data_IF_452976342983
#
_entry.id   IF_452976342983
#
_cell.length_a   1.000
_cell.length_b   1.000
_cell.length_c   1.000
_cell.angle_alpha   90.00
_cell.angle_beta   90.00
_cell.angle_gamma   90.00
#
_symmetry.space_group_name_H-M   'P 1'
#
loop_
_entity.id
_entity.type
_entity.pdbx_description
1 polymer ?
#
# COMPACT_ATOMS: atom_id res chain seq x y z
N UNK A 1 -84.34 21.36 17.29
CA UNK A 1 -83.38 21.08 17.02
C UNK A 1 -82.76 19.61 16.72
N UNK A 2 -83.33 18.79 15.91
CA UNK A 2 -83.07 17.50 15.27
C UNK A 2 -83.12 17.03 14.39
N UNK A 3 -83.02 18.03 13.39
CA UNK A 3 -83.22 17.94 12.09
C UNK A 3 -82.06 18.58 11.10
N UNK A 4 -80.71 19.06 11.56
CA UNK A 4 -79.32 19.13 11.40
C UNK A 4 -78.66 18.30 11.35
N UNK A 5 -78.75 17.34 11.90
CA UNK A 5 -77.20 15.87 12.18
C UNK A 5 -77.40 15.07 11.11
N UNK A 6 -78.61 14.94 10.48
CA UNK A 6 -79.12 13.67 9.36
C UNK A 6 -78.26 13.73 8.27
N UNK A 7 -77.80 15.07 7.87
CA UNK A 7 -77.28 15.06 6.17
C UNK A 7 -75.75 15.01 6.28
N UNK A 8 -74.85 14.62 7.38
CA UNK A 8 -73.74 14.54 6.89
C UNK A 8 -73.76 12.82 7.12
N UNK A 9 -74.51 11.86 6.75
CA UNK A 9 -74.02 10.72 6.43
C UNK A 9 -74.16 9.86 5.17
N UNK A 10 -73.96 10.77 4.18
CA UNK A 10 -74.20 9.72 3.16
C UNK A 10 -73.22 10.39 2.09
N UNK A 11 -71.61 11.05 2.55
CA UNK A 11 -70.96 10.41 1.63
C UNK A 11 -70.91 9.38 1.25
N UNK A 12 -71.18 9.03 -0.24
CA UNK A 12 -71.47 7.77 -0.73
C UNK A 12 -69.84 7.14 -0.60
N UNK A 13 -69.49 6.22 -0.47
CA UNK A 13 -68.37 5.01 -0.15
C UNK A 13 -67.37 5.29 -1.13
N UNK A 14 -67.83 5.49 -2.67
CA UNK A 14 -67.65 6.39 -3.65
C UNK A 14 -66.65 7.33 -3.89
N UNK A 15 -67.36 8.48 -3.20
CA UNK A 15 -66.60 9.63 -2.85
C UNK A 15 -65.51 9.68 -1.87
N UNK A 16 -65.73 8.37 -0.54
CA UNK A 16 -64.29 8.66 0.17
C UNK A 16 -63.30 7.53 -0.58
N UNK A 17 -63.62 6.60 -1.49
CA UNK A 17 -62.52 5.70 -1.79
C UNK A 17 -62.01 6.90 -3.39
N UNK A 18 -62.88 8.01 -3.70
CA UNK A 18 -61.84 8.42 -4.74
C UNK A 18 -60.83 9.44 -3.71
N UNK A 19 -61.84 10.30 -3.09
CA UNK A 19 -60.67 11.12 -1.70
C UNK A 19 -59.17 10.38 -1.41
N UNK A 20 -59.24 8.83 -1.06
CA UNK A 20 -58.50 8.16 -0.56
C UNK A 20 -57.49 7.98 -1.72
N UNK A 21 -58.04 8.00 -2.67
CA UNK A 21 -57.16 7.36 -4.02
C UNK A 21 -56.44 8.68 -4.36
N UNK A 22 -56.91 9.91 -4.65
CA UNK A 22 -56.20 11.12 -4.69
C UNK A 22 -54.87 11.56 -4.10
N UNK A 23 -55.18 11.01 -2.34
CA UNK A 23 -54.11 11.44 -1.67
C UNK A 23 -53.32 10.29 -1.53
N UNK A 24 -53.32 9.43 -1.92
CA UNK A 24 -52.78 7.91 -1.60
C UNK A 24 -51.62 7.85 -2.53
N UNK A 25 -52.64 8.36 -4.13
CA UNK A 25 -51.35 7.90 -5.50
C UNK A 25 -50.49 9.42 -5.48
N UNK A 26 -50.46 10.68 -5.10
CA UNK A 26 -49.08 11.35 -5.26
C UNK A 26 -48.09 10.91 -4.07
N UNK A 27 -48.46 10.54 -3.05
CA UNK A 27 -47.92 10.24 -2.30
C UNK A 27 -46.95 8.95 -2.70
N UNK A 28 -47.64 7.96 -3.29
CA UNK A 28 -46.90 6.99 -3.81
C UNK A 28 -45.68 7.17 -5.22
N UNK A 29 -46.70 8.01 -5.83
CA UNK A 29 -45.64 8.44 -6.75
C UNK A 29 -44.31 8.87 -6.71
N UNK A 30 -44.82 9.79 -5.34
CA UNK A 30 -43.22 10.64 -4.71
C UNK A 30 -42.21 9.56 -4.21
N UNK A 31 -42.70 8.65 -3.24
CA UNK A 31 -42.00 8.11 -2.81
C UNK A 31 -41.28 6.94 -3.45
N UNK A 32 -41.76 6.53 -5.00
CA UNK A 32 -40.88 5.98 -5.94
C UNK A 32 -40.17 6.54 -6.21
N UNK A 33 -40.46 8.10 -6.85
CA UNK A 33 -39.57 9.07 -7.41
C UNK A 33 -38.12 9.29 -6.31
N UNK A 34 -38.67 9.35 -5.16
CA UNK A 34 -37.53 9.79 -3.93
C UNK A 34 -36.90 8.76 -4.00
N UNK A 35 -37.09 7.39 -4.00
CA UNK A 35 -36.45 6.06 -4.07
C UNK A 35 -35.45 5.91 -5.57
N UNK A 36 -35.73 6.26 -6.79
CA UNK A 36 -34.83 6.10 -7.56
C UNK A 36 -33.81 7.49 -7.73
N UNK A 37 -34.08 8.70 -7.19
CA UNK A 37 -33.20 9.49 -7.02
C UNK A 37 -32.20 9.15 -5.94
N UNK A 38 -32.85 8.32 -5.04
CA UNK A 38 -31.35 7.76 -3.73
C UNK A 38 -30.68 7.21 -4.22
N UNK A 39 -31.26 5.85 -5.03
CA UNK A 39 -30.36 4.63 -5.45
C UNK A 39 -29.15 5.13 -6.33
N UNK A 40 -29.48 5.92 -7.10
CA UNK A 40 -28.65 6.72 -8.15
C UNK A 40 -27.73 7.56 -7.24
N UNK A 41 -28.37 8.43 -6.16
CA UNK A 41 -27.26 9.28 -5.92
C UNK A 41 -25.72 8.53 -4.67
N UNK A 42 -26.74 7.05 -4.14
CA UNK A 42 -26.15 6.73 -3.36
C UNK A 42 -25.11 5.53 -4.57
N UNK A 43 -25.05 4.91 -5.74
CA UNK A 43 -24.75 4.47 -7.08
C UNK A 43 -23.26 5.06 -6.98
N UNK A 44 -23.55 6.95 -7.48
CA UNK A 44 -22.96 7.52 -8.01
C UNK A 44 -21.52 8.11 -6.44
N UNK A 45 -22.26 8.16 -5.32
CA UNK A 45 -21.15 8.36 -4.31
C UNK A 45 -20.58 7.31 -3.95
N UNK A 46 -21.01 6.09 -4.17
CA UNK A 46 -20.46 4.94 -3.78
C UNK A 46 -18.84 4.55 -4.70
N UNK A 47 -19.44 4.86 -5.70
CA UNK A 47 -18.31 4.68 -7.22
C UNK A 47 -17.26 5.71 -7.08
N UNK A 48 -18.00 7.42 -6.77
CA UNK A 48 -16.55 7.80 -6.54
C UNK A 48 -15.85 7.95 -5.35
N UNK A 49 -16.25 7.25 -4.45
CA UNK A 49 -15.51 6.86 -3.41
C UNK A 49 -15.22 5.30 -3.44
N UNK A 50 -15.07 5.05 -4.49
CA UNK A 50 -14.55 3.51 -4.64
C UNK A 50 -13.54 3.96 -5.18
N UNK A 51 -13.22 4.99 -6.45
CA UNK A 51 -12.48 5.96 -7.44
C UNK A 51 -11.71 6.15 -6.65
N UNK A 52 -11.55 7.01 -5.66
CA UNK A 52 -10.64 8.16 -4.85
C UNK A 52 -9.94 7.33 -3.82
N UNK A 53 -10.71 5.65 -3.09
CA UNK A 53 -9.58 5.03 -2.45
C UNK A 53 -8.58 4.18 -3.53
N UNK A 54 -9.39 4.04 -4.84
CA UNK A 54 -8.37 2.84 -5.71
C UNK A 54 -6.78 4.27 -5.59
N UNK A 55 -7.04 4.94 -6.01
CA UNK A 55 -6.19 6.44 -6.65
C UNK A 55 -5.62 6.86 -5.59
N UNK A 56 -5.94 6.62 -4.06
CA UNK A 56 -5.11 6.96 -3.32
C UNK A 56 -4.39 5.57 -2.99
N UNK A 57 -4.80 4.49 -3.46
CA UNK A 57 -3.85 3.13 -3.28
C UNK A 57 -3.32 3.04 -3.74
N UNK A 58 -3.54 3.47 -5.32
CA UNK A 58 -2.21 3.50 -6.26
C UNK A 58 -0.90 4.48 -5.66
N UNK A 59 -1.28 5.98 -5.46
CA UNK A 59 -0.66 7.06 -5.44
C UNK A 59 0.14 5.96 -4.06
N UNK A 60 -0.38 5.92 -2.82
CA UNK A 60 0.62 5.13 -2.28
C UNK A 60 1.73 3.88 -2.37
N UNK A 61 1.11 3.34 -3.45
CA UNK A 61 2.08 2.02 -3.84
C UNK A 61 3.14 2.75 -4.55
N UNK A 62 2.85 3.59 -5.89
CA UNK A 62 3.75 4.43 -5.98
C UNK A 62 4.96 5.22 -5.64
N UNK A 63 4.11 5.66 -4.69
CA UNK A 63 5.36 6.29 -3.23
C UNK A 63 6.22 5.59 -2.48
N UNK A 64 5.63 4.34 -2.20
CA UNK A 64 6.60 3.00 -1.98
C UNK A 64 7.04 2.68 -2.47
N UNK A 65 7.25 2.44 -3.86
CA UNK A 65 7.94 2.33 -4.60
C UNK A 65 9.07 3.54 -5.46
N UNK A 66 8.83 4.73 -5.29
CA UNK A 66 9.82 5.66 -5.56
C UNK A 66 10.89 5.86 -4.38
N UNK A 67 10.28 5.47 -2.87
CA UNK A 67 10.88 5.53 -1.71
C UNK A 67 11.98 4.66 -1.50
N UNK A 68 11.33 3.26 -1.87
CA UNK A 68 12.58 2.20 -1.93
C UNK A 68 13.89 2.30 -3.10
N UNK A 69 13.48 2.69 -4.00
CA UNK A 69 14.23 3.36 -5.24
C UNK A 69 15.35 4.39 -4.62
N UNK A 70 14.69 5.33 -3.87
CA UNK A 70 15.28 6.37 -3.45
C UNK A 70 16.54 5.73 -2.77
N UNK A 71 15.88 5.32 -1.60
CA UNK A 71 16.81 4.64 -0.31
C UNK A 71 17.93 3.67 -0.40
N UNK A 72 17.83 2.77 -1.83
CA UNK A 72 18.58 1.85 -2.50
C UNK A 72 19.94 2.94 -2.43
N UNK A 73 19.40 3.71 -3.87
CA UNK A 73 20.13 4.60 -4.32
C UNK A 73 21.36 5.60 -3.19
N UNK A 74 20.48 5.59 -2.27
CA UNK A 74 21.41 6.86 -1.64
C UNK A 74 22.44 5.69 -0.75
N UNK A 75 21.96 4.34 -0.57
CA UNK A 75 22.92 4.15 0.11
C UNK A 75 23.78 3.20 -0.80
N UNK A 76 24.09 3.05 -1.75
CA UNK A 76 25.05 2.52 -3.06
C UNK A 76 25.73 3.99 -3.47
N UNK A 77 25.13 5.05 -3.06
CA UNK A 77 26.07 6.45 -3.32
C UNK A 77 26.55 6.64 -1.79
N UNK A 78 26.51 5.91 -0.99
CA UNK A 78 27.39 6.89 0.23
C UNK A 78 28.70 5.90 0.24
N UNK A 79 29.70 6.71 -0.34
CA UNK A 79 31.49 6.94 -0.26
C UNK A 79 31.62 6.04 1.29
N UNK A 80 31.31 6.51 2.44
CA UNK A 80 31.59 5.93 3.68
C UNK A 80 31.12 4.74 3.84
N UNK A 81 30.25 3.94 3.36
CA UNK A 81 29.52 3.03 3.77
C UNK A 81 30.25 1.77 2.34
N UNK A 82 30.49 2.48 1.48
CA UNK A 82 31.43 1.42 0.21
C UNK A 82 32.68 1.14 0.73
N UNK A 83 33.15 2.16 1.50
CA UNK A 83 35.03 2.44 1.71
C UNK A 83 34.88 1.57 3.13
N UNK A 84 33.85 1.91 4.06
CA UNK A 84 33.72 0.61 5.11
C UNK A 84 33.82 -0.96 4.28
N UNK A 85 32.63 -1.07 3.87
CA UNK A 85 32.80 -2.32 3.11
C UNK A 85 33.83 -3.11 2.22
N UNK A 86 34.73 -2.34 1.49
CA UNK A 86 35.94 -2.55 0.79
C UNK A 86 36.90 -3.14 1.74
N UNK A 87 37.14 -2.36 2.80
CA UNK A 87 38.45 -2.27 3.74
C UNK A 87 38.57 -3.81 4.84
N UNK A 88 39.04 -4.61 4.13
CA UNK A 88 38.88 -6.23 5.05
C UNK A 88 39.19 -5.71 6.69
N UNK A 89 39.95 -5.40 7.11
CA UNK A 89 40.51 -4.94 8.55
C UNK A 89 39.36 -3.87 9.10
N UNK A 90 38.08 -3.41 9.19
CA UNK A 90 36.67 -3.23 9.81
C UNK A 90 36.03 -4.11 10.15
N UNK A 91 35.96 -4.38 11.65
CA UNK A 91 35.13 -4.94 11.82
C UNK A 91 33.31 -4.85 11.67
N UNK A 92 32.60 -5.89 11.57
CA UNK A 92 31.32 -6.34 11.31
C UNK A 92 30.63 -5.24 12.06
N UNK A 93 31.06 -4.56 13.41
CA UNK A 93 30.10 -3.89 14.07
C UNK A 93 30.46 -2.62 13.37
N UNK A 94 31.58 -2.05 13.05
CA UNK A 94 31.98 -0.90 12.54
C UNK A 94 31.18 -0.71 11.61
N UNK A 95 30.52 -1.55 10.34
CA UNK A 95 30.14 -1.26 9.12
C UNK A 95 28.49 -1.67 9.63
N UNK A 96 27.73 -2.42 10.15
CA UNK A 96 26.63 -2.47 10.52
C UNK A 96 26.07 -1.11 11.00
N UNK A 97 26.73 -0.61 11.88
CA UNK A 97 26.58 1.32 12.54
C UNK A 97 26.43 2.02 11.12
N UNK A 98 27.41 1.76 10.72
CA UNK A 98 27.66 2.96 9.04
C UNK A 98 26.34 2.72 8.31
N UNK A 99 26.29 1.18 8.51
CA UNK A 99 24.94 1.10 7.27
C UNK A 99 23.39 1.27 7.99
N UNK A 100 23.41 1.41 9.71
CA UNK A 100 21.89 1.62 10.43
C UNK A 100 22.07 3.16 10.30
N UNK A 101 23.00 3.75 10.20
CA UNK A 101 23.34 5.59 10.28
C UNK A 101 22.52 6.04 8.83
N UNK A 102 23.18 4.97 7.65
CA UNK A 102 23.06 5.58 6.15
C UNK A 102 21.26 5.16 6.14
N UNK A 103 20.89 4.06 6.56
CA UNK A 103 19.33 3.62 6.38
C UNK A 103 18.68 4.36 7.54
N UNK A 104 18.64 5.01 8.67
CA UNK A 104 17.89 6.45 9.21
C UNK A 104 18.33 7.65 8.67
N UNK A 105 19.36 7.86 8.13
CA UNK A 105 19.54 9.25 7.25
C UNK A 105 18.44 8.76 6.18
N UNK A 106 18.89 8.46 5.05
CA UNK A 106 17.80 8.02 3.99
C UNK A 106 16.04 7.66 4.37
N UNK A 107 15.59 6.85 5.91
CA UNK A 107 14.08 6.91 6.29
C UNK A 107 13.83 8.86 6.71
N UNK A 108 15.02 9.12 7.40
CA UNK A 108 14.40 10.48 8.11
C UNK A 108 14.14 11.56 7.05
N UNK A 109 14.82 11.52 5.44
CA UNK A 109 14.84 12.35 4.32
C UNK A 109 13.23 12.16 3.30
N UNK A 110 12.99 10.33 3.63
CA UNK A 110 11.94 10.22 2.83
C UNK A 110 10.49 10.11 3.99
N UNK A 111 10.33 11.41 4.19
CA UNK A 111 9.42 11.34 5.39
C UNK A 111 7.47 11.18 4.84
N UNK A 112 7.44 10.51 4.05
CA UNK A 112 6.62 9.56 3.66
C UNK A 112 5.94 8.01 3.91
N UNK A 113 7.54 7.59 4.31
CA UNK A 113 7.24 6.05 4.11
C UNK A 113 6.39 5.58 6.05
N UNK A 114 5.26 5.31 5.43
CA UNK A 114 4.53 5.25 7.07
C UNK A 114 4.62 3.37 6.83
N UNK A 115 5.96 2.68 6.99
CA UNK A 115 5.81 1.58 6.78
C UNK A 115 6.91 0.80 7.42
N UNK A 116 7.16 0.05 8.14
CA UNK A 116 8.35 -0.77 8.23
C UNK A 116 9.24 -1.08 7.35
N UNK A 117 10.11 -0.33 6.85
CA UNK A 117 11.18 -0.54 5.62
C UNK A 117 12.15 -1.93 6.05
N UNK A 118 12.09 -3.01 5.47
CA UNK A 118 13.53 -3.66 6.02
C UNK A 118 14.65 -3.46 4.95
N UNK A 119 15.50 -3.30 5.31
CA UNK A 119 16.72 -3.40 4.99
C UNK A 119 18.34 -4.82 5.22
N UNK A 120 18.64 -5.02 3.93
CA UNK A 120 19.51 -5.91 4.33
C UNK A 120 20.69 -5.85 3.26
N UNK A 121 21.82 -5.89 3.40
CA UNK A 121 22.89 -5.98 2.94
C UNK A 121 23.84 -7.04 2.90
N UNK A 122 24.49 -7.33 2.04
CA UNK A 122 25.23 -8.63 1.46
C UNK A 122 26.39 -8.21 1.34
N UNK A 123 27.53 -8.57 1.88
CA UNK A 123 29.05 -8.48 1.65
C UNK A 123 29.76 -9.99 0.46
N UNK A 124 30.60 -9.66 -0.18
CA UNK A 124 31.32 -10.43 -1.16
C UNK A 124 31.58 -11.69 -0.08
N UNK A 125 31.68 -11.55 1.36
CA UNK A 125 32.17 -13.14 1.89
C UNK A 125 30.82 -13.36 2.35
N UNK A 126 29.74 -12.93 2.28
CA UNK A 126 28.04 -13.76 2.92
C UNK A 126 27.64 -13.19 4.45
N UNK A 127 29.12 -11.94 4.54
CA UNK A 127 27.98 -11.09 6.01
C UNK A 127 26.51 -10.32 5.61
N UNK A 128 26.05 -10.44 6.39
CA UNK A 128 24.68 -9.95 6.55
C UNK A 128 24.73 -9.00 7.11
N UNK A 129 24.50 -7.40 6.82
CA UNK A 129 24.43 -6.40 7.51
C UNK A 129 22.67 -6.18 7.51
N UNK A 130 22.42 -5.54 8.95
CA UNK A 130 20.74 -5.58 8.89
C UNK A 130 20.45 -4.41 9.70
N UNK A 131 19.26 -3.74 9.78
CA UNK A 131 18.47 -2.72 10.15
C UNK A 131 17.62 -3.48 11.46
N UNK A 132 17.50 -5.05 11.15
CA UNK A 132 16.37 -5.45 11.33
C UNK A 132 17.16 -7.16 12.87
N UNK A 133 15.84 -7.07 13.38
CA UNK A 133 16.68 -8.59 14.21
C UNK A 133 16.10 -10.03 13.59
N UNK A 134 15.97 -10.15 12.84
CA UNK A 134 15.75 -11.40 12.06
C UNK A 134 16.29 -12.14 11.34
N UNK A 135 16.07 -13.66 11.88
CA UNK A 135 17.21 -14.64 11.41
C UNK A 135 17.29 -14.35 9.32
N UNK A 136 18.14 -14.43 9.06
CA UNK A 136 18.00 -14.21 7.41
C UNK A 136 18.47 -15.67 7.19
N UNK A 137 18.39 -16.38 5.74
CA UNK A 137 19.08 -17.43 5.17
C UNK A 137 20.64 -17.15 5.17
N UNK A 138 21.49 -17.97 4.53
CA UNK A 138 22.78 -17.40 4.65
C UNK A 138 22.90 -17.16 3.01
N UNK A 139 23.25 -16.55 2.91
CA UNK A 139 23.78 -15.61 1.63
C UNK A 139 24.11 -16.94 0.82
N UNK A 140 24.93 -18.11 0.88
CA UNK A 140 25.06 -19.16 0.04
C UNK A 140 23.86 -19.70 -0.60
N UNK A 141 23.22 -19.92 0.15
CA UNK A 141 21.17 -20.35 -0.49
C UNK A 141 20.73 -19.37 -1.30
N UNK A 142 20.96 -17.88 -0.63
CA UNK A 142 19.99 -16.70 -1.37
C UNK A 142 20.66 -16.58 -2.66
N UNK A 143 22.05 -16.87 -3.10
CA UNK A 143 22.84 -16.95 -4.40
C UNK A 143 22.26 -17.85 -5.57
N UNK A 144 21.79 -18.52 -5.12
CA UNK A 144 20.43 -19.47 -5.78
C UNK A 144 19.44 -19.27 -6.10
N UNK A 145 18.98 -18.01 -5.66
CA UNK A 145 17.79 -17.56 -6.08
C UNK A 145 17.75 -16.89 -6.98
N UNK A 146 16.52 -16.68 -8.45
CA UNK A 146 16.52 -15.90 -9.38
C UNK A 146 16.57 -14.91 -9.14
N UNK A 147 16.35 -13.60 -8.34
CA UNK A 147 16.16 -12.43 -8.17
C UNK A 147 17.45 -12.02 -7.63
N UNK A 148 18.39 -13.03 -6.89
CA UNK A 148 20.00 -12.92 -6.66
C UNK A 148 21.05 -12.40 -8.26
N UNK A 149 20.64 -13.74 -8.78
CA UNK A 149 21.18 -13.72 -9.98
C UNK A 149 20.84 -12.69 -11.08
N UNK A 150 19.49 -12.42 -10.98
CA UNK A 150 18.92 -11.25 -11.77
C UNK A 150 19.71 -9.53 -11.11
N UNK A 151 19.98 -9.60 -10.29
CA UNK A 151 20.39 -8.23 -9.47
C UNK A 151 22.34 -8.30 -9.41
N UNK A 152 22.68 -9.48 -9.54
CA UNK A 152 24.02 -9.73 -9.84
C UNK A 152 24.29 -9.35 -10.90
N UNK A 153 23.09 -9.73 -11.85
CA UNK A 153 23.33 -9.69 -13.39
C UNK A 153 23.30 -8.07 -14.05
N UNK A 154 22.04 -7.34 -13.02
CA UNK A 154 21.26 -6.27 -13.56
C UNK A 154 22.56 -5.26 -13.74
N UNK A 155 24.21 -4.98 -13.10
CA UNK A 155 24.86 -3.96 -13.32
C UNK A 155 24.15 -2.99 -12.83
N UNK A 156 23.76 -3.17 -11.62
CA UNK A 156 23.14 -1.86 -10.24
C UNK A 156 22.31 -1.32 -10.81
N UNK A 157 20.96 -2.16 -11.44
CA UNK A 157 19.91 -2.17 -11.91
C UNK A 157 18.84 -2.64 -10.71
N UNK A 158 18.06 -1.55 -10.76
CA UNK A 158 16.82 -2.26 -9.34
C UNK A 158 16.01 -3.49 -10.18
N UNK A 159 15.96 -4.74 -9.39
CA UNK A 159 15.24 -5.71 -9.69
C UNK A 159 13.80 -5.77 -8.53
N UNK A 160 13.18 -5.34 -9.14
CA UNK A 160 11.90 -5.70 -8.30
C UNK A 160 11.52 -6.91 -8.24
N UNK A 161 10.68 -7.42 -7.09
CA UNK A 161 9.66 -9.07 -6.93
C UNK A 161 9.21 -8.71 -5.77
N UNK A 162 7.95 -9.66 -6.25
CA UNK A 162 6.87 -9.88 -5.47
C UNK A 162 7.09 -11.15 -4.83
N UNK A 163 7.26 -11.66 -3.38
CA UNK A 163 8.37 -12.58 -2.85
C UNK A 163 7.31 -12.58 -1.58
N UNK A 164 6.90 -14.23 -1.50
CA UNK A 164 6.68 -14.84 -0.26
C UNK A 164 8.05 -14.95 -0.07
N UNK A 165 8.82 -14.15 1.26
CA UNK A 165 10.43 -13.97 1.23
C UNK A 165 11.07 -15.75 2.01
N UNK A 166 11.52 -16.09 0.45
CA UNK A 166 12.85 -16.84 0.84
C UNK A 166 14.10 -16.46 1.67
N UNK A 167 14.25 -15.51 1.66
CA UNK A 167 15.40 -15.13 2.57
C UNK A 167 14.68 -14.84 3.99
N UNK A 168 13.86 -14.94 4.40
CA UNK A 168 12.80 -15.05 6.04
C UNK A 168 13.19 -16.45 6.22
N UNK A 169 13.63 -16.77 7.49
CA UNK A 169 13.21 -18.45 7.93
C UNK A 169 11.73 -18.52 8.38
N UNK A 170 10.85 -17.38 8.44
CA UNK A 170 9.43 -17.41 9.02
C UNK A 170 8.80 -17.16 7.68
N UNK A 171 7.73 -18.34 7.42
CA UNK A 171 7.21 -18.29 6.10
C UNK A 171 5.60 -17.77 6.02
N UNK A 172 5.49 -16.93 5.63
CA UNK A 172 4.33 -16.80 5.43
C UNK A 172 3.52 -15.17 5.27
N UNK A 173 4.35 -14.18 5.18
CA UNK A 173 4.21 -12.93 4.97
C UNK A 173 4.90 -12.26 3.27
N UNK A 174 4.00 -11.57 2.88
CA UNK A 174 4.18 -11.31 1.46
C UNK A 174 4.97 -9.98 1.36
N UNK A 175 6.30 -9.70 0.85
CA UNK A 175 6.80 -8.76 0.79
C UNK A 175 6.94 -7.98 -0.58
N UNK A 176 6.86 -6.91 -0.75
CA UNK A 176 7.41 -6.48 -2.32
C UNK A 176 8.64 -5.68 -1.97
N UNK A 177 9.65 -6.26 -2.32
CA UNK A 177 11.31 -6.30 -2.23
C UNK A 177 12.14 -5.75 -3.11
N UNK A 178 12.52 -5.02 -3.18
CA UNK A 178 13.50 -4.57 -4.48
C UNK A 178 14.90 -4.90 -4.10
N UNK A 179 15.94 -5.38 -4.94
CA UNK A 179 17.26 -5.46 -4.54
C UNK A 179 18.11 -5.02 -6.01
N UNK A 180 19.60 -4.95 -5.70
CA UNK A 180 20.36 -4.33 -6.03
C UNK A 180 21.79 -4.78 -6.01
N UNK A 181 22.65 -4.81 -6.92
CA UNK A 181 24.06 -5.25 -6.49
C UNK A 181 25.06 -3.78 -6.48
N UNK A 182 25.76 -3.87 -5.55
CA UNK A 182 26.30 -2.83 -5.45
C UNK A 182 27.95 -3.08 -5.92
N UNK A 183 28.46 -2.15 -6.53
CA UNK A 183 29.71 -1.89 -7.17
C UNK A 183 30.42 -0.85 -7.06
N UNK A 184 31.84 -1.41 -6.52
CA UNK A 184 32.26 -0.46 -5.96
C UNK A 184 32.79 0.00 -7.64
N UNK A 185 33.57 1.56 -7.44
CA UNK A 185 33.58 1.75 -9.09
C UNK A 185 34.88 1.52 -9.30
N UNK A 186 36.01 0.92 -8.78
CA UNK A 186 37.02 0.16 -8.84
C UNK A 186 37.03 -0.67 -9.84
N UNK A 187 36.33 -1.37 -9.48
CA UNK A 187 36.16 -2.53 -10.77
C UNK A 187 35.57 -2.11 -12.19
N UNK A 188 36.36 -1.79 -13.16
CA UNK A 188 36.23 -2.43 -14.45
C UNK A 188 37.00 -3.55 -15.02
#
# INVERSE_FOLDING_TARGET
MKHAFNRIGHVSLRTYLALLLCLVLPLFLMFGWIRIQYETYIQQQLSEQIISSISKSEEAVYDSFRNMAGISSAIVTNSALLEGLSNPANSYYSVNKLFDECVNYAQVNNLYSNGDMLMTLFDRTGRCYTNWSRNFQDYSYLRQESWVIEAENGKGHLVWNLFSPTFLINKGEKYISVARAVYDGALD
#
